data_IF_179054866841
#
_entry.id   IF_179054866841
#
_cell.length_a   1.000
_cell.length_b   1.000
_cell.length_c   1.000
_cell.angle_alpha   90.00
_cell.angle_beta   90.00
_cell.angle_gamma   90.00
#
_symmetry.space_group_name_H-M   'P 1'
#
loop_
_entity.id
_entity.type
_entity.pdbx_description
1 polymer ?
#
# COMPACT_ATOMS: atom_id res chain seq x y z
N UNK A 1 14.17 -35.81 -5.42
CA UNK A 1 15.54 -34.87 -5.21
C UNK A 1 14.83 -34.52 -3.78
N UNK A 2 15.21 -34.46 -2.25
CA UNK A 2 14.39 -33.92 -1.30
C UNK A 2 15.58 -32.69 -1.50
N UNK A 3 14.60 -31.25 -1.48
CA UNK A 3 15.07 -30.16 -1.23
C UNK A 3 15.63 -29.84 0.24
N UNK A 4 16.63 -29.81 0.13
CA UNK A 4 17.59 -29.43 1.92
C UNK A 4 17.15 -28.28 1.94
N UNK A 5 16.89 -28.13 3.44
CA UNK A 5 15.97 -27.25 4.15
C UNK A 5 17.36 -25.66 4.09
N UNK A 6 19.19 -26.31 3.77
CA UNK A 6 19.77 -25.02 3.86
C UNK A 6 20.29 -24.79 2.19
N UNK A 7 19.49 -24.91 1.39
CA UNK A 7 19.45 -24.36 -0.01
C UNK A 7 19.25 -23.22 0.17
N UNK A 8 20.17 -22.19 0.20
CA UNK A 8 19.85 -20.83 0.04
C UNK A 8 19.43 -19.82 -1.26
N UNK A 9 19.74 -20.75 -1.93
CA UNK A 9 18.98 -20.73 -3.61
C UNK A 9 17.59 -20.47 -3.90
N UNK A 10 17.36 -21.80 -2.91
CA UNK A 10 15.70 -22.25 -3.51
C UNK A 10 14.98 -20.68 -2.10
N UNK A 11 15.68 -20.54 -1.04
CA UNK A 11 14.92 -19.53 -0.46
C UNK A 11 14.98 -18.05 -1.20
N UNK A 12 16.06 -17.81 -1.43
CA UNK A 12 15.80 -16.38 -2.53
C UNK A 12 14.94 -16.73 -3.56
N UNK A 13 15.05 -17.81 -3.99
CA UNK A 13 13.80 -18.00 -5.25
C UNK A 13 12.47 -17.58 -4.96
N UNK A 14 12.08 -18.12 -3.68
CA UNK A 14 10.88 -18.45 -2.62
C UNK A 14 10.53 -17.08 -2.46
N UNK A 15 11.39 -16.17 -1.88
CA UNK A 15 11.38 -14.71 -1.37
C UNK A 15 10.83 -13.34 -2.54
N UNK A 16 12.07 -13.59 -3.53
CA UNK A 16 11.35 -12.84 -4.85
C UNK A 16 10.19 -13.12 -5.57
N UNK A 17 9.70 -14.21 -5.41
CA UNK A 17 8.49 -14.43 -5.92
C UNK A 17 7.00 -14.06 -4.73
N UNK A 18 7.47 -14.04 -3.84
CA UNK A 18 6.81 -13.39 -2.53
C UNK A 18 6.38 -12.22 -2.78
N UNK A 19 7.42 -11.42 -3.11
CA UNK A 19 8.06 -9.86 -3.65
C UNK A 19 6.99 -9.28 -4.56
N UNK A 20 7.40 -10.25 -5.78
CA UNK A 20 6.93 -10.17 -7.08
C UNK A 20 5.17 -10.54 -6.64
N UNK A 21 4.52 -11.16 -5.81
CA UNK A 21 3.01 -11.38 -6.20
C UNK A 21 2.66 -10.32 -4.58
N UNK A 22 3.51 -9.59 -3.65
CA UNK A 22 3.06 -8.32 -2.81
C UNK A 22 2.83 -7.12 -3.83
N UNK A 23 3.73 -6.91 -4.79
CA UNK A 23 3.77 -6.06 -5.22
C UNK A 23 2.30 -5.74 -6.52
N UNK A 24 2.17 -7.57 -6.80
CA UNK A 24 0.76 -7.71 -7.79
C UNK A 24 -0.12 -7.25 -7.14
N UNK A 25 -0.22 -7.16 -5.97
CA UNK A 25 -1.59 -7.42 -4.84
C UNK A 25 -1.64 -5.57 -4.49
N UNK A 26 -0.73 -5.03 -4.16
CA UNK A 26 -0.51 -3.88 -4.26
C UNK A 26 -1.16 -2.81 -5.30
N UNK A 27 -0.71 -3.33 -7.02
CA UNK A 27 -1.34 -2.42 -8.14
C UNK A 27 -2.86 -3.02 -8.17
N UNK A 28 -3.16 -4.38 -8.30
CA UNK A 28 -4.59 -4.56 -7.73
C UNK A 28 -5.16 -3.48 -6.67
N UNK A 29 -4.73 -3.44 -5.48
CA UNK A 29 -5.39 -2.26 -4.64
C UNK A 29 -5.27 -1.09 -5.35
N UNK A 30 -5.01 -0.35 -5.74
CA UNK A 30 -4.13 0.67 -6.66
C UNK A 30 -5.79 1.20 -7.48
N UNK A 31 -5.71 -0.46 -8.52
CA UNK A 31 -6.68 -0.04 -9.51
C UNK A 31 -8.22 0.03 -9.12
N UNK A 32 -8.21 -0.49 -7.93
CA UNK A 32 -9.23 -0.17 -7.02
C UNK A 32 -9.78 1.14 -6.46
N UNK A 33 -8.96 2.33 -6.77
CA UNK A 33 -8.95 3.43 -6.76
C UNK A 33 -10.23 4.07 -7.55
N UNK A 34 -10.76 3.60 -8.71
CA UNK A 34 -11.57 4.03 -9.48
C UNK A 34 -13.05 3.93 -8.87
N UNK A 35 -13.58 2.81 -7.96
CA UNK A 35 -14.36 2.72 -7.40
C UNK A 35 -14.67 3.76 -6.64
N UNK A 36 -13.58 4.41 -5.64
CA UNK A 36 -14.01 5.24 -4.76
C UNK A 36 -14.40 6.97 -5.70
N UNK A 37 -13.59 6.96 -6.50
CA UNK A 37 -13.59 8.39 -7.69
C UNK A 37 -15.09 8.33 -8.13
N UNK A 38 -15.41 7.09 -8.57
CA UNK A 38 -16.90 7.15 -9.16
C UNK A 38 -17.67 7.55 -8.42
N UNK A 39 -17.84 7.22 -6.55
CA UNK A 39 -18.87 7.68 -5.70
C UNK A 39 -19.33 9.29 -5.75
N UNK A 40 -17.49 9.15 -5.04
CA UNK A 40 -16.96 10.50 -5.12
C UNK A 40 -17.63 11.82 -6.46
N UNK A 41 -17.24 10.90 -7.30
CA UNK A 41 -18.29 12.01 -8.83
C UNK A 41 -19.23 12.00 -8.58
N UNK A 42 -20.11 11.08 -8.44
CA UNK A 42 -21.57 11.02 -8.24
C UNK A 42 -22.24 11.72 -7.34
N UNK A 43 -21.53 11.91 -6.16
CA UNK A 43 -22.09 13.08 -4.77
C UNK A 43 -21.53 14.29 -5.11
N UNK A 44 -20.51 14.65 -6.05
CA UNK A 44 -20.28 16.05 -6.53
C UNK A 44 -21.04 16.64 -7.35
N UNK A 45 -21.85 15.81 -8.02
CA UNK A 45 -22.93 16.22 -9.22
C UNK A 45 -24.25 17.22 -8.26
N UNK A 46 -23.86 16.51 -7.24
CA UNK A 46 -25.37 17.24 -6.49
C UNK A 46 -24.89 17.91 -5.12
N UNK A 47 -23.50 17.76 -4.52
CA UNK A 47 -22.93 18.64 -3.58
C UNK A 47 -23.52 20.46 -3.50
N UNK A 48 -23.01 20.69 -4.95
CA UNK A 48 -23.53 22.16 -5.00
C UNK A 48 -24.95 22.98 -4.53
N UNK A 49 -25.81 21.82 -5.52
CA UNK A 49 -27.11 22.21 -5.27
C UNK A 49 -27.57 21.80 -4.16
N UNK A 50 -27.10 20.65 -3.31
CA UNK A 50 -27.65 20.83 -1.61
C UNK A 50 -27.12 21.97 -1.03
N UNK A 51 -25.80 22.14 -1.26
CA UNK A 51 -25.46 23.47 -0.83
C UNK A 51 -25.74 24.99 -0.51
N UNK A 52 -26.71 24.80 -1.87
CA UNK A 52 -27.42 26.25 -2.26
C UNK A 52 -28.59 26.32 -1.65
N UNK A 53 -29.21 24.74 -1.62
CA UNK A 53 -30.34 24.85 -1.19
C UNK A 53 -30.47 25.35 0.51
N UNK A 54 -29.70 24.94 1.03
CA UNK A 54 -29.41 24.86 2.48
C UNK A 54 -29.45 26.36 3.20
N UNK A 55 -28.47 27.01 2.68
CA UNK A 55 -28.99 28.64 2.58
C UNK A 55 -29.79 29.36 2.08
N UNK A 56 -30.81 28.96 1.23
CA UNK A 56 -32.07 29.37 0.62
C UNK A 56 -33.23 29.18 1.65
N UNK A 57 -33.34 28.02 2.07
CA UNK A 57 -34.63 27.48 2.79
C UNK A 57 -34.51 27.83 4.45
N UNK A 58 -35.57 27.86 5.40
CA UNK A 58 -36.07 27.95 6.00
C UNK A 58 -35.50 26.86 7.14
N UNK A 59 -34.87 27.28 8.07
CA UNK A 59 -34.22 26.15 8.75
C UNK A 59 -35.20 24.54 9.41
N UNK A 60 -34.84 23.62 8.57
CA UNK A 60 -35.24 22.65 9.26
C UNK A 60 -34.41 21.27 9.88
N UNK A 61 -34.78 20.98 10.79
CA UNK A 61 -33.86 20.40 11.87
C UNK A 61 -33.48 18.97 11.40
N UNK A 62 -34.34 18.83 10.75
CA UNK A 62 -34.17 16.97 9.94
C UNK A 62 -33.02 16.90 8.87
N UNK A 63 -33.26 18.19 7.71
CA UNK A 63 -32.01 18.51 6.56
C UNK A 63 -30.89 18.61 6.88
N UNK A 64 -31.16 19.62 8.20
CA UNK A 64 -29.75 20.05 8.89
C UNK A 64 -28.82 18.57 9.62
N UNK A 65 -29.81 17.77 10.41
CA UNK A 65 -28.64 16.91 10.99
C UNK A 65 -28.33 15.64 9.87
N UNK A 66 -29.40 15.49 8.38
CA UNK A 66 -29.03 14.56 7.44
C UNK A 66 -27.87 15.31 6.70
N UNK A 67 -27.67 16.56 6.29
CA UNK A 67 -26.82 17.14 5.87
C UNK A 67 -24.80 17.33 6.73
N UNK A 68 -25.44 17.39 8.27
CA UNK A 68 -24.09 16.84 8.88
C UNK A 68 -23.60 15.74 8.79
N UNK A 69 -24.97 14.66 9.15
CA UNK A 69 -24.19 13.66 9.04
C UNK A 69 -23.72 13.25 8.23
N UNK A 70 -23.99 13.59 6.19
CA UNK A 70 -23.88 13.22 5.48
C UNK A 70 -22.19 14.14 5.55
N UNK A 71 -21.68 15.30 5.72
CA UNK A 71 -20.47 16.00 5.54
C UNK A 71 -19.57 15.71 6.39
N UNK A 72 -19.71 15.19 7.58
CA UNK A 72 -18.87 14.25 8.82
C UNK A 72 -18.61 12.53 8.08
N UNK A 73 -19.26 11.79 8.23
CA UNK A 73 -18.97 10.96 6.89
C UNK A 73 -18.26 11.01 5.34
N UNK A 74 -18.65 11.63 5.02
CA UNK A 74 -18.04 12.26 3.27
C UNK A 74 -16.78 12.79 3.95
N UNK A 75 -16.26 13.91 4.82
CA UNK A 75 -14.85 14.06 5.31
C UNK A 75 -13.95 13.03 5.58
N UNK A 76 -14.47 12.21 6.56
CA UNK A 76 -13.43 11.15 7.30
C UNK A 76 -13.27 9.59 6.04
N UNK A 77 -14.37 9.95 5.24
CA UNK A 77 -14.35 8.98 4.11
C UNK A 77 -13.08 9.74 3.13
N UNK A 78 -12.87 10.42 2.45
CA UNK A 78 -12.51 12.00 1.99
C UNK A 78 -10.75 11.67 2.34
N UNK A 79 -10.54 11.95 4.08
CA UNK A 79 -9.22 12.04 4.29
C UNK A 79 -8.71 10.54 4.52
N UNK A 80 -9.42 9.48 4.37
CA UNK A 80 -9.09 8.03 4.14
C UNK A 80 -8.23 7.66 2.79
N UNK A 81 -9.61 8.51 1.83
CA UNK A 81 -9.06 8.27 0.40
C UNK A 81 -8.10 8.76 0.20
N UNK A 82 -7.59 10.56 0.61
CA UNK A 82 -6.30 10.91 0.28
C UNK A 82 -5.10 9.75 0.75
N UNK A 83 -5.14 9.64 2.18
CA UNK A 83 -4.04 8.86 2.48
C UNK A 83 -4.01 7.29 1.86
N UNK A 84 -4.69 6.87 0.92
CA UNK A 84 -5.17 6.04 0.33
C UNK A 84 -4.33 6.43 -0.95
N UNK A 85 -4.86 7.36 -1.53
CA UNK A 85 -4.26 7.98 -2.70
C UNK A 85 -2.35 8.43 -2.81
N UNK A 86 -2.08 8.76 -1.33
CA UNK A 86 -0.75 9.28 -1.32
C UNK A 86 0.06 8.33 -1.82
N UNK A 87 1.23 8.63 -2.80
CA UNK A 87 2.45 7.25 -2.92
C UNK A 87 3.05 7.01 -2.16
N UNK A 88 3.20 5.41 -1.66
CA UNK A 88 4.18 5.20 -0.62
C UNK A 88 5.61 4.44 -1.71
N UNK A 89 6.40 4.93 -1.51
CA UNK A 89 7.42 4.38 -2.58
C UNK A 89 7.92 3.02 -1.36
N UNK A 90 7.70 1.68 -2.12
CA UNK A 90 7.84 0.50 -2.24
C UNK A 90 9.24 0.50 -2.27
N UNK A 91 10.41 -0.04 -0.63
CA UNK A 91 11.70 0.10 -0.87
C UNK A 91 11.85 -1.28 -2.40
N UNK A 92 12.48 -0.60 -3.34
CA UNK A 92 12.76 -2.09 -4.09
C UNK A 92 13.58 -2.45 -3.60
N UNK A 93 14.47 -4.32 -3.55
CA UNK A 93 15.25 -4.72 -3.20
C UNK A 93 16.31 -3.92 -4.00
N UNK A 94 17.77 -3.70 -3.38
CA UNK A 94 18.71 -3.31 -3.89
C UNK A 94 19.24 -4.02 -5.21
N UNK A 95 19.73 -3.83 -5.83
CA UNK A 95 20.43 -4.76 -7.01
C UNK A 95 20.72 -5.98 -6.95
N UNK A 96 21.07 -7.06 -7.31
CA UNK A 96 21.96 -8.28 -6.71
C UNK A 96 23.52 -7.83 -7.04
N UNK A 97 23.55 -6.45 -8.12
CA UNK A 97 24.97 -6.04 -8.03
C UNK A 97 25.26 -5.54 -7.33
N UNK A 98 24.99 -5.45 -5.89
CA UNK A 98 25.48 -4.90 -5.16
C UNK A 98 26.26 -5.51 -4.19
N UNK A 99 25.29 -6.97 -3.78
CA UNK A 99 26.25 -7.88 -3.35
C UNK A 99 27.25 -8.97 -3.67
N UNK A 100 27.03 -9.12 -5.39
CA UNK A 100 28.16 -9.88 -6.15
C UNK A 100 28.98 -8.99 -6.61
N UNK A 101 29.06 -7.65 -6.23
CA UNK A 101 30.31 -6.60 -6.60
C UNK A 101 31.05 -5.90 -5.81
N UNK A 102 30.34 -5.11 -4.84
CA UNK A 102 30.59 -4.57 -3.92
C UNK A 102 31.02 -5.14 -2.68
N UNK A 103 30.03 -6.31 -2.35
CA UNK A 103 30.00 -6.85 -1.47
C UNK A 103 31.16 -8.35 -1.22
N UNK A 104 31.17 -8.47 -2.33
CA UNK A 104 31.85 -10.13 -2.67
C UNK A 104 33.37 -9.65 -2.66
N UNK A 105 33.74 -8.21 -3.54
CA UNK A 105 34.82 -7.79 -3.63
C UNK A 105 35.76 -6.89 -2.34
N UNK A 106 34.81 -6.82 -1.15
CA UNK A 106 34.71 -6.62 0.14
C UNK A 106 35.65 -7.75 0.87
N UNK A 107 34.80 -8.78 1.29
CA UNK A 107 34.65 -9.66 1.58
C UNK A 107 36.30 -10.75 0.77
N UNK A 108 36.12 -10.60 -0.57
CA UNK A 108 37.61 -11.32 -1.01
C UNK A 108 39.32 -10.46 -0.26
N UNK A 109 38.66 -9.29 -0.47
CA UNK A 109 39.68 -8.12 0.00
C UNK A 109 40.32 -8.34 1.71
N UNK A 110 39.15 -8.39 2.41
CA UNK A 110 39.78 -8.87 3.62
C UNK A 110 40.29 -10.34 4.08
N UNK A 111 39.75 -11.48 3.37
CA UNK A 111 40.13 -12.97 3.23
C UNK A 111 41.62 -12.61 2.62
N UNK A 112 42.27 -12.11 1.39
CA UNK A 112 42.86 -12.10 0.69
C UNK A 112 44.49 -11.17 1.87
N UNK A 113 43.68 -10.49 2.84
CA UNK A 113 44.59 -9.82 3.74
C UNK A 113 45.41 -10.84 4.99
N UNK A 114 44.39 -11.84 5.37
CA UNK A 114 44.93 -12.91 5.69
C UNK A 114 45.61 -14.54 5.52
N UNK A 115 45.46 -14.42 4.28
CA UNK A 115 45.72 -15.86 3.54
C UNK A 115 46.30 -15.51 2.23
N UNK A 116 47.36 -16.31 1.41
CA UNK A 116 48.16 -15.86 0.77
C UNK A 116 47.21 -16.03 -0.95
N UNK A 117 46.35 -16.86 -0.87
CA UNK A 117 45.73 -17.49 -1.77
C UNK A 117 43.75 -17.97 -1.07
N UNK A 118 43.14 -17.61 -2.19
CA UNK A 118 41.23 -17.74 -1.55
C UNK A 118 41.12 -19.51 -2.11
N UNK A 119 41.89 -20.16 -0.92
CA UNK A 119 41.18 -21.70 -1.08
C UNK A 119 39.20 -21.63 -1.60
N UNK A 120 39.04 -22.93 -2.21
CA UNK A 120 37.98 -22.95 -2.23
C UNK A 120 36.75 -23.21 -1.19
N UNK A 121 37.18 -23.34 0.07
CA UNK A 121 36.72 -23.82 1.09
C UNK A 121 36.18 -22.22 1.74
N UNK A 122 37.40 -21.20 1.95
CA UNK A 122 36.96 -19.64 1.83
C UNK A 122 35.80 -19.38 0.37
N UNK A 123 35.92 -19.57 -0.24
CA UNK A 123 34.88 -19.03 -1.37
C UNK A 123 33.71 -19.42 -1.17
N UNK A 124 33.24 -20.81 -0.82
CA UNK A 124 32.15 -21.24 -0.04
C UNK A 124 31.79 -20.83 1.07
N UNK A 125 32.66 -20.44 2.19
CA UNK A 125 32.24 -19.09 3.24
C UNK A 125 31.90 -17.55 2.75
N UNK A 126 32.29 -16.93 1.72
CA UNK A 126 32.01 -16.20 1.70
C UNK A 126 30.92 -16.03 0.58
N UNK A 127 30.19 -16.89 -0.25
CA UNK A 127 29.05 -17.41 -0.58
C UNK A 127 28.41 -17.47 -0.05
N UNK A 128 28.45 -18.27 1.54
CA UNK A 128 27.34 -18.62 2.52
C UNK A 128 26.96 -17.43 3.35
N UNK A 129 28.02 -16.08 3.21
CA UNK A 129 27.87 -14.73 3.97
C UNK A 129 27.31 -14.03 2.96
N UNK A 130 27.37 -13.82 1.94
CA UNK A 130 26.67 -13.16 0.89
C UNK A 130 25.46 -13.22 0.69
N UNK A 131 25.13 -14.68 0.61
CA UNK A 131 23.70 -15.06 0.75
C UNK A 131 23.00 -15.10 1.89
N UNK A 132 23.34 -14.97 3.36
CA UNK A 132 22.83 -14.43 4.19
C UNK A 132 22.33 -13.39 4.56
N UNK A 133 23.56 -12.75 3.95
CA UNK A 133 22.64 -10.88 4.30
C UNK A 133 21.85 -10.48 3.28
N UNK A 134 21.87 -11.12 2.32
CA UNK A 134 21.16 -11.16 0.86
C UNK A 134 19.49 -11.25 1.42
N UNK A 135 19.71 -12.60 2.28
CA UNK A 135 18.59 -12.94 2.71
C UNK A 135 17.82 -12.26 3.79
N UNK A 136 18.61 -11.71 4.49
CA UNK A 136 18.27 -10.81 5.35
C UNK A 136 17.29 -9.11 5.25
N UNK A 137 18.13 -8.95 3.73
CA UNK A 137 17.81 -7.88 3.49
C UNK A 137 16.73 -8.03 2.86
N UNK A 138 16.35 -8.90 1.97
CA UNK A 138 15.15 -9.59 1.53
C UNK A 138 14.19 -9.75 2.66
N UNK A 139 14.38 -10.50 3.82
CA UNK A 139 13.17 -10.80 4.77
C UNK A 139 13.00 -9.03 4.78
N UNK A 140 13.26 -8.28 5.40
CA UNK A 140 13.30 -6.66 5.91
C UNK A 140 12.50 -6.09 4.79
N UNK A 141 13.16 -5.98 3.58
CA UNK A 141 11.98 -5.60 2.62
C UNK A 141 10.52 -6.09 2.61
N UNK A 142 10.68 -7.97 2.65
CA UNK A 142 9.12 -8.30 2.47
C UNK A 142 8.59 -7.59 3.36
N UNK A 143 8.65 -7.81 4.90
CA UNK A 143 8.01 -7.51 6.03
C UNK A 143 7.49 -5.91 5.87
N UNK A 144 8.94 -5.06 5.49
CA UNK A 144 8.38 -3.24 5.50
C UNK A 144 7.27 -3.47 4.23
N UNK A 145 7.32 -4.46 3.37
CA UNK A 145 6.31 -4.01 2.28
C UNK A 145 4.81 -4.35 2.27
N UNK A 146 5.24 -5.57 3.49
CA UNK A 146 4.10 -6.63 3.29
C UNK A 146 3.03 -5.33 4.56
N UNK A 147 3.46 -4.89 5.39
CA UNK A 147 3.07 -3.79 6.12
C UNK A 147 2.20 -2.89 5.30
N UNK A 148 2.90 -2.31 4.51
CA UNK A 148 2.42 -0.77 3.36
C UNK A 148 1.26 -1.38 3.27
N UNK A 149 1.51 -2.58 2.07
CA UNK A 149 0.03 -3.25 1.25
C UNK A 149 -1.01 -3.60 2.38
N UNK A 150 -1.06 -4.16 4.12
CA UNK A 150 -1.91 -4.23 4.50
C UNK A 150 -2.29 -2.60 5.23
N UNK A 151 -1.69 -2.27 5.30
CA UNK A 151 -2.23 -0.35 5.47
C UNK A 151 -3.30 0.20 4.45
N UNK A 152 -2.48 -0.03 3.37
CA UNK A 152 -3.27 0.85 1.86
C UNK A 152 -4.45 -0.16 1.66
N UNK A 153 -4.49 -1.51 2.33
CA UNK A 153 -5.50 -1.79 1.84
C UNK A 153 -6.70 -1.43 3.14
N UNK A 154 -6.49 -1.34 4.11
CA UNK A 154 -7.09 -0.80 5.15
C UNK A 154 -7.39 0.29 4.87
N UNK A 155 -6.71 1.75 4.33
CA UNK A 155 -7.17 2.64 4.12
C UNK A 155 -8.34 2.89 2.88
N UNK A 156 -8.49 2.20 2.00
CA UNK A 156 -8.94 1.68 0.88
C UNK A 156 -10.29 1.30 1.50
N UNK A 157 -10.66 0.55 2.30
CA UNK A 157 -11.69 -0.39 2.98
C UNK A 157 -12.45 0.49 3.54
N UNK A 158 -11.52 0.99 4.50
CA UNK A 158 -12.04 2.52 5.34
C UNK A 158 -12.64 3.78 4.50
N UNK A 159 -12.08 3.97 3.56
CA UNK A 159 -12.43 5.27 2.80
C UNK A 159 -14.08 4.80 2.02
N UNK A 160 -14.07 3.47 1.42
CA UNK A 160 -14.92 2.81 0.76
C UNK A 160 -16.23 3.12 2.07
N UNK A 161 -16.09 2.05 2.90
CA UNK A 161 -17.25 1.58 4.18
C UNK A 161 -17.37 3.44 4.09
N UNK A 162 -17.10 4.27 4.61
CA UNK A 162 -17.76 5.29 4.96
C UNK A 162 -18.29 6.17 3.90
N UNK A 163 -17.49 6.11 2.37
CA UNK A 163 -18.44 6.57 1.18
C UNK A 163 -19.55 5.85 1.02
N UNK A 164 -19.78 4.83 1.34
CA UNK A 164 -21.10 3.88 1.17
C UNK A 164 -22.18 4.24 2.77
N UNK A 165 -21.31 4.22 3.61
CA UNK A 165 -22.43 4.78 4.69
C UNK A 165 -22.89 6.44 4.34
N UNK A 166 -22.17 7.03 3.36
CA UNK A 166 -22.59 8.63 3.31
C UNK A 166 -23.67 8.69 2.34
N UNK A 167 -23.89 7.54 1.51
CA UNK A 167 -24.75 7.30 0.37
C UNK A 167 -26.35 8.25 0.93
N UNK A 168 -26.35 7.14 2.18
CA UNK A 168 -28.00 7.12 3.29
C UNK A 168 -28.32 8.35 3.59
N UNK A 169 -27.60 9.09 4.02
CA UNK A 169 -27.90 10.76 4.80
C UNK A 169 -28.06 11.63 3.07
N UNK A 170 -27.16 11.25 2.35
CA UNK A 170 -27.31 11.94 1.12
C UNK A 170 -28.34 11.93 0.36
N UNK A 171 -28.72 10.54 0.02
CA UNK A 171 -30.37 10.44 -0.62
C UNK A 171 -31.30 11.26 -0.18
N UNK A 172 -30.95 11.24 1.04
CA UNK A 172 -32.18 12.02 2.03
C UNK A 172 -32.16 13.81 1.82
N UNK A 173 -31.10 14.08 1.93
CA UNK A 173 -30.74 15.29 1.44
C UNK A 173 -31.03 15.66 -0.06
N UNK A 174 -31.08 14.68 -0.91
CA UNK A 174 -31.28 14.78 -2.01
C UNK A 174 -33.11 14.93 -2.61
N UNK A 175 -33.81 13.77 -1.73
CA UNK A 175 -35.17 13.93 -1.08
C UNK A 175 -35.41 14.95 -0.79
N UNK A 176 -35.04 15.98 -0.39
CA UNK A 176 -35.34 17.25 0.76
C UNK A 176 -35.20 18.14 -0.98
N UNK A 177 -34.45 18.17 -1.26
CA UNK A 177 -34.01 18.83 -2.78
C UNK A 177 -34.88 19.18 -3.79
N UNK A 178 -35.27 17.71 -3.82
CA UNK A 178 -36.02 17.21 -4.95
C UNK A 178 -37.51 18.13 -4.70
N UNK A 179 -37.80 17.49 -3.36
CA UNK A 179 -39.54 17.90 -2.65
C UNK A 179 -39.66 19.40 -2.59
N UNK A 180 -38.72 19.79 -2.29
CA UNK A 180 -39.02 21.68 -2.01
C UNK A 180 -38.45 22.51 -3.62
N UNK A 181 -37.53 21.66 -4.42
CA UNK A 181 -37.97 22.52 -6.16
C UNK A 181 -39.22 22.45 -6.67
#
# INVERSE_FOLDING_TARGET
MSISFYNFDHYIEANEKRDTAIRTEYDKTISRVSNILIIYSGISAFLVSICKDFYSFPFNIWYFTALMLFGILFLISFVYAIRFLFPIVIPFLLRPQRYFGELRSELEATFSSNESEITDDIKEQINQQIKSSYLEELKGSIDFNSKVVIRKQGYYNKALKHAIFCIFPFIICIIFYLSHK
#
